data_IF_557449249326
#
_entry.id   IF_557449249326
#
_cell.length_a   1.000
_cell.length_b   1.000
_cell.length_c   1.000
_cell.angle_alpha   90.00
_cell.angle_beta   90.00
_cell.angle_gamma   90.00
#
_symmetry.space_group_name_H-M   'P 1'
#
loop_
_entity.id
_entity.type
_entity.pdbx_description
1 polymer ?
#
# COMPACT_ATOMS: atom_id res chain seq x y z
N UNK A 1 8.39 5.76 -15.88
CA UNK A 1 8.93 5.00 -17.16
C UNK A 1 9.96 3.25 -17.23
N UNK A 2 10.79 3.22 -16.11
CA UNK A 2 11.76 2.26 -16.20
C UNK A 2 10.46 0.92 -15.61
N UNK A 3 9.37 0.99 -14.93
CA UNK A 3 8.53 0.02 -14.56
C UNK A 3 7.56 -0.43 -15.53
N UNK A 4 7.53 0.26 -16.66
CA UNK A 4 6.65 -0.76 -18.06
C UNK A 4 7.69 -0.15 -18.98
N UNK A 5 8.64 -0.05 -19.22
CA UNK A 5 9.71 -0.42 -19.92
C UNK A 5 9.56 0.63 -20.94
N UNK A 6 9.50 1.48 -20.48
CA UNK A 6 9.03 2.87 -21.50
C UNK A 6 10.96 3.98 -20.94
N UNK A 7 11.70 4.70 -22.09
CA UNK A 7 12.38 5.09 -22.27
C UNK A 7 12.24 6.51 -21.92
N UNK A 8 10.88 7.50 -21.78
CA UNK A 8 10.84 8.25 -21.33
C UNK A 8 8.86 8.38 -21.05
N UNK A 9 8.41 9.50 -20.64
CA UNK A 9 7.16 9.73 -20.25
C UNK A 9 6.84 11.30 -19.94
N UNK A 10 5.77 12.00 -21.02
CA UNK A 10 5.66 13.40 -21.20
C UNK A 10 3.84 13.73 -20.61
N UNK A 11 4.38 13.96 -19.96
CA UNK A 11 2.71 14.54 -19.71
C UNK A 11 2.79 16.18 -19.87
N UNK A 12 1.64 16.37 -20.49
CA UNK A 12 0.90 18.06 -20.65
C UNK A 12 0.85 18.43 -19.00
N UNK A 13 1.49 20.05 -18.89
CA UNK A 13 1.73 20.86 -18.02
C UNK A 13 -0.01 21.54 -18.33
N UNK A 14 -0.89 21.74 -16.62
CA UNK A 14 -2.45 22.81 -17.34
C UNK A 14 -1.93 22.95 -15.80
N UNK A 15 -3.62 23.90 -15.47
CA UNK A 15 -3.93 24.37 -14.10
C UNK A 15 -3.65 23.65 -13.17
N UNK A 16 -3.69 22.84 -12.81
CA UNK A 16 -3.78 21.60 -12.03
C UNK A 16 -2.10 21.42 -11.57
N UNK A 17 -0.89 21.47 -12.35
CA UNK A 17 -0.14 22.00 -12.48
C UNK A 17 -0.08 22.46 -11.45
N UNK A 18 -0.45 23.74 -12.00
CA UNK A 18 -0.34 25.60 -11.29
C UNK A 18 -0.50 25.25 -10.23
N UNK A 19 -1.60 24.76 -9.66
CA UNK A 19 -2.20 24.91 -8.61
C UNK A 19 -1.33 24.04 -7.22
N UNK A 20 -1.13 22.94 -7.60
CA UNK A 20 -0.07 21.51 -6.81
C UNK A 20 1.25 22.69 -6.40
N UNK A 21 2.09 23.23 -7.64
CA UNK A 21 2.90 24.06 -7.32
C UNK A 21 2.50 24.98 -6.15
N UNK A 22 1.83 25.68 -6.23
CA UNK A 22 1.26 26.94 -5.28
C UNK A 22 1.09 25.94 -4.09
N UNK A 23 0.29 24.62 -3.77
CA UNK A 23 0.13 24.71 -2.44
C UNK A 23 1.49 24.03 -2.04
N UNK A 24 2.73 23.57 -2.77
CA UNK A 24 3.93 23.47 -2.43
C UNK A 24 4.63 24.43 -2.29
N UNK A 25 4.30 25.42 -2.03
CA UNK A 25 4.60 26.60 -1.55
C UNK A 25 5.62 27.19 -2.39
N UNK A 26 5.44 27.39 -4.19
CA UNK A 26 6.04 28.35 -5.05
C UNK A 26 5.50 29.53 -5.18
N UNK A 27 6.58 30.60 -5.20
CA UNK A 27 5.87 32.10 -5.17
C UNK A 27 5.28 32.52 -6.63
N UNK A 28 4.11 33.02 -6.48
CA UNK A 28 3.09 33.52 -7.68
C UNK A 28 4.22 33.67 -9.07
N UNK A 29 5.37 34.54 -8.46
CA UNK A 29 6.24 34.76 -9.70
C UNK A 29 7.08 33.37 -10.49
N UNK A 30 7.07 32.93 -9.60
CA UNK A 30 7.17 31.12 -10.09
C UNK A 30 6.64 30.58 -10.86
N UNK A 31 5.41 30.73 -10.70
CA UNK A 31 4.06 29.73 -11.48
C UNK A 31 3.80 30.62 -12.50
N UNK A 32 3.60 31.95 -12.21
CA UNK A 32 3.51 32.77 -13.48
C UNK A 32 4.69 32.67 -14.65
N UNK A 33 6.13 32.22 -13.78
CA UNK A 33 7.24 31.61 -15.17
C UNK A 33 7.16 30.46 -15.59
N UNK A 34 6.60 29.44 -15.11
CA UNK A 34 6.08 28.08 -15.11
C UNK A 34 5.02 28.33 -16.27
N UNK A 35 3.92 28.75 -16.30
CA UNK A 35 2.73 28.79 -16.90
C UNK A 35 3.50 29.46 -18.54
N UNK A 36 3.63 30.91 -17.94
CA UNK A 36 4.78 31.16 -19.37
C UNK A 36 5.45 30.35 -19.94
N UNK A 37 6.12 30.15 -19.94
CA UNK A 37 7.56 28.87 -20.61
C UNK A 37 6.90 27.80 -21.03
N UNK A 38 5.82 26.82 -20.21
CA UNK A 38 5.10 25.70 -20.44
C UNK A 38 4.28 26.12 -22.10
N UNK A 39 3.67 27.82 -22.17
CA UNK A 39 2.67 28.21 -22.74
C UNK A 39 3.56 28.25 -24.58
N UNK A 40 4.90 28.84 -24.09
CA UNK A 40 6.31 28.67 -24.89
C UNK A 40 7.08 27.93 -25.65
N UNK A 41 6.64 26.64 -25.00
CA UNK A 41 7.19 25.33 -25.06
C UNK A 41 6.29 24.70 -25.97
N UNK A 42 5.11 24.82 -26.12
CA UNK A 42 4.01 24.30 -26.33
C UNK A 42 3.57 22.71 -25.70
N UNK A 43 3.88 22.84 -24.52
CA UNK A 43 3.54 22.08 -23.55
C UNK A 43 2.34 22.01 -22.69
N UNK A 44 2.20 23.03 -22.70
CA UNK A 44 0.66 23.56 -21.53
C UNK A 44 -0.60 23.10 -22.27
N UNK A 45 -1.56 22.10 -21.54
CA UNK A 45 -2.46 21.63 -22.08
C UNK A 45 -3.96 22.81 -21.68
N UNK A 46 -4.46 23.29 -22.59
CA UNK A 46 -5.85 23.58 -22.22
C UNK A 46 -6.51 23.86 -23.84
N UNK A 47 -7.55 22.70 -23.81
CA UNK A 47 -8.26 22.35 -24.63
C UNK A 47 -9.44 23.25 -25.21
N UNK A 48 -9.54 24.09 -24.37
CA UNK A 48 -10.39 25.42 -23.82
C UNK A 48 -9.89 26.33 -24.94
N UNK A 49 -8.41 26.36 -25.21
CA UNK A 49 -8.07 27.49 -26.04
C UNK A 49 -8.11 27.11 -27.21
N UNK A 50 -9.29 28.57 -27.87
CA UNK A 50 -9.38 27.95 -29.24
C UNK A 50 -7.91 28.07 -30.64
N UNK A 51 -6.89 28.35 -29.96
CA UNK A 51 -5.21 28.10 -30.85
C UNK A 51 -4.94 26.36 -30.18
N UNK A 52 -5.57 25.91 -29.48
CA UNK A 52 -4.84 24.29 -28.89
C UNK A 52 -4.60 23.58 -29.89
N UNK A 53 -3.63 22.68 -30.32
CA UNK A 53 -3.90 22.25 -30.96
C UNK A 53 -2.99 20.68 -30.11
N UNK A 54 -4.28 19.65 -30.80
CA UNK A 54 -4.05 18.39 -30.56
C UNK A 54 -2.68 17.55 -30.91
N UNK A 55 -1.71 17.45 -30.44
CA UNK A 55 -0.38 16.58 -30.61
C UNK A 55 -1.09 15.18 -31.54
N UNK A 56 0.06 14.79 -32.83
CA UNK A 56 -0.25 13.57 -34.07
C UNK A 56 0.70 12.78 -33.34
N UNK A 57 0.08 11.81 -33.06
CA UNK A 57 0.67 10.85 -32.16
C UNK A 57 1.02 9.52 -33.41
N UNK A 58 1.75 8.62 -33.20
CA UNK A 58 2.11 7.72 -34.22
C UNK A 58 1.25 6.16 -33.66
N UNK A 59 0.67 6.38 -32.61
CA UNK A 59 -0.15 5.36 -31.91
C UNK A 59 -1.32 6.20 -31.05
N UNK A 60 -2.11 5.89 -30.43
CA UNK A 60 -3.49 6.08 -29.76
C UNK A 60 -3.96 5.60 -29.03
N UNK A 61 -3.93 5.37 -27.38
CA UNK A 61 -5.14 4.57 -26.30
C UNK A 61 -5.77 5.61 -25.72
N UNK A 62 -7.27 4.97 -25.58
CA UNK A 62 -8.01 5.83 -25.13
C UNK A 62 -8.54 5.12 -24.24
N UNK A 63 -8.74 6.05 -22.76
CA UNK A 63 -8.93 4.56 -21.35
C UNK A 63 -9.81 5.89 -20.90
N UNK A 64 -11.62 5.10 -20.87
CA UNK A 64 -13.12 5.91 -19.85
C UNK A 64 -12.43 5.95 -18.58
N UNK A 65 -11.95 6.92 -17.72
CA UNK A 65 -11.85 6.97 -16.47
C UNK A 65 -12.92 6.71 -15.22
N UNK A 66 -14.01 6.69 -16.30
CA UNK A 66 -15.06 5.76 -15.18
C UNK A 66 -15.46 4.84 -15.42
N UNK A 67 -14.48 4.08 -15.81
CA UNK A 67 -14.73 2.57 -15.69
C UNK A 67 -13.59 1.88 -14.91
N UNK A 68 -12.65 2.78 -14.29
CA UNK A 68 -11.89 2.24 -13.37
C UNK A 68 -12.55 2.19 -12.23
N UNK A 69 -12.44 1.23 -11.40
CA UNK A 69 -12.52 0.90 -10.02
C UNK A 69 -11.78 1.05 -9.20
N UNK A 70 -12.12 1.30 -7.57
CA UNK A 70 -11.24 1.02 -6.83
C UNK A 70 -10.19 -0.56 -6.55
N UNK A 71 -8.78 -0.73 -7.23
CA UNK A 71 -7.99 -1.72 -6.92
C UNK A 71 -7.12 -1.74 -6.22
N UNK A 72 -6.66 -3.42 -6.09
CA UNK A 72 -4.96 -3.28 -5.59
C UNK A 72 -4.05 -4.32 -6.83
N UNK A 73 -3.12 -4.37 -6.65
CA UNK A 73 -2.10 -5.07 -7.26
C UNK A 73 -1.38 -5.94 -6.55
N UNK A 74 -1.00 -7.30 -6.85
CA UNK A 74 -0.42 -8.28 -5.98
C UNK A 74 -0.84 -9.96 -6.35
N UNK A 75 -0.37 -10.77 -6.12
CA UNK A 75 0.68 -10.54 -4.86
C UNK A 75 2.22 -10.74 -5.32
N UNK A 76 2.45 -10.31 -6.82
CA UNK A 76 3.73 -10.76 -7.32
C UNK A 76 4.18 -9.04 -8.33
N UNK A 77 3.34 -8.67 -8.87
CA UNK A 77 3.68 -7.45 -9.89
C UNK A 77 2.29 -6.49 -9.92
N UNK A 78 3.10 -5.57 -10.20
CA UNK A 78 2.30 -4.11 -10.17
C UNK A 78 0.98 -4.35 -11.56
N UNK A 79 0.98 -5.12 -12.01
CA UNK A 79 0.04 -5.48 -13.32
C UNK A 79 -0.92 -6.72 -13.06
N UNK A 80 -0.20 -7.26 -11.77
CA UNK A 80 -1.50 -8.20 -11.20
C UNK A 80 -2.60 -7.47 -10.56
N UNK A 81 -3.55 -6.54 -11.28
CA UNK A 81 -4.71 -5.64 -10.35
C UNK A 81 -5.39 -6.73 -10.28
N UNK A 82 -6.74 -6.69 -9.40
CA UNK A 82 -7.35 -6.70 -8.53
C UNK A 82 -8.66 -5.97 -7.90
N UNK A 83 -9.53 -6.37 -8.46
CA UNK A 83 -10.47 -5.18 -7.60
C UNK A 83 -10.93 -5.39 -6.61
N UNK A 84 -10.98 -4.05 -5.70
CA UNK A 84 -11.10 -3.99 -4.12
C UNK A 84 -12.19 -4.95 -3.60
N UNK A 85 -13.49 -4.89 -4.27
CA UNK A 85 -14.35 -5.80 -3.87
C UNK A 85 -14.52 -7.68 -4.07
N UNK A 86 -13.38 -8.10 -5.03
CA UNK A 86 -12.93 -9.42 -4.97
C UNK A 86 -11.32 -9.76 -4.59
N UNK A 87 -10.70 -8.44 -3.97
CA UNK A 87 -9.76 -8.71 -2.50
C UNK A 87 -9.41 -9.62 -2.03
N UNK A 88 -10.38 -10.23 -1.09
CA UNK A 88 -10.68 -11.15 -0.09
C UNK A 88 -10.70 -12.74 -1.17
N UNK A 89 -11.15 -12.84 -2.09
CA UNK A 89 -11.74 -14.09 -2.78
C UNK A 89 -10.57 -14.08 -3.71
N UNK A 90 -9.45 -12.84 -4.42
CA UNK A 90 -8.46 -13.52 -5.13
C UNK A 90 -7.17 -13.67 -4.41
N UNK A 91 -7.48 -13.31 -2.95
CA UNK A 91 -6.33 -13.78 -1.73
C UNK A 91 -6.73 -15.25 -1.45
N UNK A 92 -7.80 -15.32 -1.08
CA UNK A 92 -8.63 -16.74 -0.84
C UNK A 92 -7.62 -18.23 -2.14
N UNK A 93 -7.83 -17.47 -3.26
CA UNK A 93 -8.10 -18.40 -4.15
C UNK A 93 -6.27 -18.76 -4.27
N UNK A 94 -4.84 -17.43 -4.30
CA UNK A 94 -4.21 -17.40 -4.53
C UNK A 94 -3.02 -18.06 -3.67
N UNK A 95 -3.78 -17.91 -2.06
CA UNK A 95 -3.02 -18.60 -0.72
C UNK A 95 -2.37 -20.08 -0.84
N UNK A 96 -3.01 -21.20 -1.39
CA UNK A 96 -2.75 -22.11 -1.62
C UNK A 96 -1.73 -22.46 -2.43
N UNK A 97 -1.02 -21.60 -3.43
CA UNK A 97 0.11 -21.38 -4.13
C UNK A 97 1.39 -20.80 -3.30
N UNK A 98 1.21 -20.33 -2.20
CA UNK A 98 2.29 -19.98 -1.24
C UNK A 98 2.28 -20.68 -0.06
N UNK A 99 0.99 -21.48 0.54
CA UNK A 99 0.51 -22.35 1.98
C UNK A 99 0.13 -22.98 1.38
N UNK A 100 0.75 -24.33 0.77
CA UNK A 100 0.08 -25.60 0.09
C UNK A 100 -0.56 -26.54 1.33
N UNK A 101 -0.20 -26.21 2.48
CA UNK A 101 -0.71 -27.10 3.79
C UNK A 101 -1.89 -26.86 4.33
N UNK A 102 -2.38 -25.50 3.60
CA UNK A 102 -3.70 -25.08 4.35
C UNK A 102 -4.86 -25.64 3.77
N UNK A 103 -4.20 -26.34 2.11
CA UNK A 103 -5.58 -27.17 1.22
C UNK A 103 -5.58 -28.55 2.09
N UNK A 104 -5.01 -29.00 3.05
CA UNK A 104 -5.00 -30.50 3.48
C UNK A 104 -5.45 -30.25 4.72
N UNK A 105 -5.48 -29.29 5.66
CA UNK A 105 -6.25 -29.43 6.93
C UNK A 105 -7.67 -28.71 7.07
N UNK A 106 -8.53 -28.53 5.50
CA UNK A 106 -9.81 -28.07 5.08
C UNK A 106 -10.36 -30.02 4.65
N UNK A 107 -9.64 -30.33 4.05
CA UNK A 107 -9.67 -32.13 3.63
C UNK A 107 -9.86 -32.98 4.32
N UNK A 108 -8.90 -32.54 5.59
CA UNK A 108 -8.65 -33.77 6.63
C UNK A 108 -10.16 -33.32 7.96
N UNK A 109 -9.85 -31.96 7.85
CA UNK A 109 -11.32 -32.05 8.74
C UNK A 109 -12.47 -32.44 9.14
N UNK A 110 -12.55 -32.75 7.47
CA UNK A 110 -13.87 -33.06 7.56
C UNK A 110 -14.08 -34.68 7.27
N UNK A 111 -12.95 -35.55 7.18
CA UNK A 111 -12.76 -36.52 7.27
C UNK A 111 -11.79 -37.57 8.78
N UNK A 112 -11.91 -36.43 9.64
CA UNK A 112 -11.38 -37.34 11.02
C UNK A 112 -12.08 -36.53 12.38
N UNK A 113 -13.00 -37.68 13.15
CA UNK A 113 -13.38 -37.23 14.58
C UNK A 113 -12.01 -37.12 15.29
N UNK A 114 -11.51 -36.51 15.80
CA UNK A 114 -10.51 -36.19 16.95
C UNK A 114 -10.37 -36.48 18.30
N UNK A 115 -9.86 -37.03 19.32
CA UNK A 115 -9.83 -37.21 20.54
C UNK A 115 -9.04 -36.09 21.24
N UNK A 116 -9.62 -35.17 22.26
CA UNK A 116 -9.14 -34.02 22.16
C UNK A 116 -8.04 -34.11 23.35
N UNK A 117 -7.03 -33.76 22.78
CA UNK A 117 -5.71 -33.79 23.74
C UNK A 117 -4.82 -32.84 22.16
N UNK A 118 -4.32 -31.21 23.07
CA UNK A 118 -3.68 -30.64 21.86
C UNK A 118 -4.05 -29.81 20.56
N UNK A 119 -4.84 -29.41 20.40
CA UNK A 119 -5.47 -28.75 19.72
C UNK A 119 -4.54 -27.38 18.75
N UNK A 120 -4.07 -27.64 17.58
CA UNK A 120 -3.52 -26.43 17.34
C UNK A 120 -4.46 -25.25 17.51
N UNK A 121 -3.84 -24.14 17.74
CA UNK A 121 -4.59 -23.10 18.33
C UNK A 121 -5.28 -22.48 16.27
N UNK A 122 -6.43 -22.46 16.14
CA UNK A 122 -7.05 -22.23 15.17
C UNK A 122 -7.80 -21.00 14.97
N UNK A 123 -7.59 -19.68 13.78
CA UNK A 123 -7.79 -18.84 13.99
C UNK A 123 -9.32 -19.02 13.58
N UNK A 124 -10.17 -17.71 13.18
CA UNK A 124 -11.72 -17.79 12.99
C UNK A 124 -12.17 -18.45 12.13
N UNK A 125 -10.99 -18.59 11.08
CA UNK A 125 -10.94 -19.23 9.71
C UNK A 125 -10.79 -20.66 9.54
N UNK A 126 -10.49 -20.98 10.72
CA UNK A 126 -9.85 -22.42 10.63
C UNK A 126 -8.70 -23.21 10.18
N UNK A 127 -8.17 -21.65 9.93
CA UNK A 127 -6.38 -21.98 9.75
C UNK A 127 -5.52 -22.19 10.97
N UNK A 128 -4.27 -22.62 10.97
CA UNK A 128 -3.42 -22.74 12.27
C UNK A 128 -3.11 -21.65 12.25
N UNK A 129 -2.73 -21.14 14.02
CA UNK A 129 -2.15 -20.01 14.55
C UNK A 129 -0.76 -20.84 15.04
N UNK A 130 -0.03 -19.50 15.47
CA UNK A 130 1.02 -19.88 15.97
C UNK A 130 1.48 -18.48 16.68
N UNK A 131 1.64 -19.03 18.44
CA UNK A 131 1.66 -17.88 19.58
C UNK A 131 3.00 -17.19 19.22
N UNK A 132 2.85 -16.12 18.77
CA UNK A 132 4.09 -15.43 19.41
C UNK A 132 4.04 -14.29 20.46
N UNK A 133 5.37 -14.34 20.66
CA UNK A 133 6.06 -13.30 21.84
C UNK A 133 6.61 -12.46 21.49
N UNK A 134 6.61 -10.75 20.58
CA UNK A 134 7.04 -9.79 20.42
C UNK A 134 8.50 -9.47 21.18
N UNK A 135 9.39 -8.95 20.59
CA UNK A 135 10.78 -8.47 21.39
C UNK A 135 10.14 -7.50 22.46
N UNK A 136 9.15 -6.81 22.22
CA UNK A 136 8.09 -6.26 23.16
C UNK A 136 7.48 -6.55 24.52
N UNK A 137 7.36 -7.76 24.38
CA UNK A 137 6.81 -8.48 25.45
C UNK A 137 5.03 -8.89 24.93
N UNK A 138 4.49 -8.19 23.64
CA UNK A 138 3.04 -8.32 23.47
C UNK A 138 2.80 -9.78 22.65
N UNK A 139 2.06 -10.36 23.42
CA UNK A 139 1.42 -11.69 22.41
C UNK A 139 0.50 -11.73 21.69
N UNK A 140 0.11 -12.41 20.88
CA UNK A 140 -0.20 -12.64 19.32
C UNK A 140 -0.31 -13.80 19.02
N UNK A 141 -1.50 -14.13 17.70
CA UNK A 141 -1.37 -15.14 17.11
C UNK A 141 -1.04 -14.42 15.35
N UNK A 142 -0.24 -15.68 14.79
CA UNK A 142 -0.03 -14.94 13.67
C UNK A 142 -0.12 -16.42 12.30
N UNK A 143 -0.50 -16.10 11.92
CA UNK A 143 -1.00 -16.90 10.39
C UNK A 143 -1.00 -16.75 8.99
N UNK A 144 -0.93 -17.71 8.24
CA UNK A 144 -1.18 -17.23 6.74
C UNK A 144 -2.06 -16.31 6.64
N UNK A 145 -1.73 -15.33 5.78
CA UNK A 145 -2.28 -13.86 5.27
C UNK A 145 -2.34 -13.26 6.26
N UNK A 146 -1.56 -12.84 7.54
CA UNK A 146 -1.38 -12.08 8.32
C UNK A 146 -0.65 -11.01 7.51
N UNK A 147 -1.08 -9.82 7.69
CA UNK A 147 -0.42 -8.44 7.58
C UNK A 147 0.78 -8.01 7.78
N UNK A 148 1.66 -8.55 7.69
CA UNK A 148 3.38 -8.40 8.55
C UNK A 148 3.45 -7.25 8.43
N UNK A 149 3.76 -6.23 7.24
CA UNK A 149 3.91 -5.06 6.83
C UNK A 149 3.07 -4.14 6.25
N UNK A 150 2.94 -3.05 6.90
CA UNK A 150 1.75 -2.08 5.99
C UNK A 150 2.48 -0.55 5.57
N UNK A 151 2.82 -0.33 4.83
CA UNK A 151 3.76 1.02 4.41
C UNK A 151 3.35 2.17 3.14
N UNK A 152 3.30 3.49 3.82
CA UNK A 152 3.60 4.43 3.31
C UNK A 152 4.13 4.93 2.67
N UNK A 153 4.57 4.77 1.74
CA UNK A 153 5.70 4.54 0.52
C UNK A 153 5.68 5.24 -0.47
N UNK A 154 6.52 6.02 -1.13
CA UNK A 154 6.43 5.88 -3.11
C UNK A 154 6.54 7.56 -2.80
N UNK A 155 6.69 7.97 -4.36
CA UNK A 155 6.98 9.19 -4.95
C UNK A 155 5.49 9.87 -5.30
N UNK A 156 4.61 8.78 -6.30
CA UNK A 156 3.50 8.18 -6.77
C UNK A 156 2.12 9.24 -5.88
N UNK A 157 2.33 8.67 -4.62
CA UNK A 157 0.99 9.58 -3.64
C UNK A 157 1.60 10.81 -3.36
N UNK A 158 2.86 11.52 -3.24
CA UNK A 158 3.45 12.71 -2.75
C UNK A 158 2.49 13.74 -3.23
N UNK A 159 2.29 13.48 -4.91
CA UNK A 159 1.51 14.26 -6.00
C UNK A 159 0.35 14.35 -6.06
N UNK A 160 -0.21 14.13 -5.18
CA UNK A 160 -1.76 13.90 -4.55
C UNK A 160 -2.28 14.40 -2.95
N UNK A 161 -1.70 15.49 -2.95
CA UNK A 161 -2.00 15.28 -1.11
C UNK A 161 -3.87 15.01 -0.76
N UNK A 162 -4.43 15.13 -1.81
CA UNK A 162 -5.69 14.87 -1.29
C UNK A 162 -5.90 13.30 -0.80
N UNK A 163 -5.32 12.03 -1.47
CA UNK A 163 -5.27 10.59 -1.20
C UNK A 163 -4.58 10.50 0.12
N UNK A 164 -3.36 11.44 -0.01
CA UNK A 164 -2.45 11.20 1.78
C UNK A 164 -3.18 11.67 2.92
N UNK A 165 -4.10 13.09 2.59
CA UNK A 165 -4.88 13.18 3.91
C UNK A 165 -6.02 12.96 3.64
N UNK A 166 -6.48 11.57 2.93
CA UNK A 166 -7.51 11.18 3.29
C UNK A 166 -7.14 9.79 4.20
N UNK A 167 -5.94 9.66 3.91
CA UNK A 167 -5.31 8.38 4.53
C UNK A 167 -4.62 8.85 5.98
N UNK A 168 -4.36 10.06 6.62
CA UNK A 168 -4.61 10.75 7.52
C UNK A 168 -5.47 10.97 8.40
N UNK A 169 -6.92 11.33 7.83
CA UNK A 169 -7.89 11.57 8.09
C UNK A 169 -8.87 10.26 9.00
N UNK A 170 -8.17 9.03 8.02
CA UNK A 170 -8.94 7.87 8.07
C UNK A 170 -8.07 7.34 9.71
N UNK A 171 -6.58 7.59 9.97
CA UNK A 171 -5.79 7.78 10.88
C UNK A 171 -6.61 8.42 11.91
N UNK A 172 -6.66 9.26 11.93
CA UNK A 172 -7.53 10.28 12.77
C UNK A 172 -8.89 9.48 13.06
N UNK A 173 -9.45 9.19 12.54
CA UNK A 173 -11.25 8.38 13.08
C UNK A 173 -10.35 6.87 13.37
N UNK A 174 -9.65 6.11 12.95
CA UNK A 174 -9.64 5.22 13.57
C UNK A 174 -9.35 5.44 15.11
N UNK A 175 -7.78 5.75 15.43
CA UNK A 175 -7.99 6.42 16.64
C UNK A 175 -8.71 7.04 17.49
N UNK A 176 -9.44 8.21 17.01
CA UNK A 176 -10.99 8.43 18.06
C UNK A 176 -11.52 7.08 18.11
N UNK A 177 -11.96 6.38 17.63
CA UNK A 177 -12.40 5.47 17.97
C UNK A 177 -11.81 4.00 19.02
N UNK A 178 -10.47 4.44 18.85
CA UNK A 178 -10.00 3.41 20.13
C UNK A 178 -9.26 1.94 19.13
N UNK A 179 -9.28 2.60 17.72
CA UNK A 179 -8.47 1.32 16.70
C UNK A 179 -6.83 1.60 16.64
N UNK A 180 -6.61 0.24 17.51
CA UNK A 180 -4.89 0.49 16.80
C UNK A 180 -4.71 -0.44 15.61
N UNK A 181 -3.21 -0.33 14.55
CA UNK A 181 -2.81 -1.55 14.44
C UNK A 181 -2.43 -2.36 15.31
N UNK A 182 -2.62 -4.17 13.99
CA UNK A 182 -2.43 -5.16 14.92
C UNK A 182 -0.85 -5.32 15.37
N UNK A 183 -0.77 -5.44 16.28
CA UNK A 183 0.83 -5.99 17.14
C UNK A 183 1.83 -6.23 16.13
N UNK A 184 1.35 -7.43 15.06
CA UNK A 184 2.30 -7.97 14.47
C UNK A 184 2.62 -7.54 13.28
N UNK A 185 1.98 -6.50 12.68
CA UNK A 185 2.26 -5.24 12.05
C UNK A 185 3.17 -4.25 12.00
N UNK A 186 4.29 -4.40 11.20
CA UNK A 186 5.83 -3.35 11.11
C UNK A 186 4.33 -2.46 10.21
N UNK A 187 4.46 -1.31 10.59
CA UNK A 187 3.77 -0.04 10.30
C UNK A 187 4.98 1.17 9.75
N UNK A 188 5.10 1.82 8.52
CA UNK A 188 6.07 2.62 8.38
C UNK A 188 5.41 4.03 7.67
N UNK A 189 6.33 5.24 7.51
CA UNK A 189 5.87 6.20 6.61
C UNK A 189 7.22 6.74 5.88
N UNK A 190 7.58 6.30 4.20
CA UNK A 190 7.97 7.23 3.50
C UNK A 190 7.62 7.94 2.31
N UNK A 191 7.16 9.08 2.58
CA UNK A 191 6.98 9.89 1.53
C UNK A 191 8.31 10.38 0.43
N UNK A 192 7.98 10.61 -0.74
CA UNK A 192 8.50 11.16 -1.58
C UNK A 192 8.78 12.46 -1.39
N UNK A 193 8.68 13.44 -0.74
CA UNK A 193 8.81 14.18 0.16
C UNK A 193 8.65 15.03 1.14
N UNK A 194 9.11 16.16 1.46
CA UNK A 194 8.83 17.09 2.67
C UNK A 194 7.94 17.61 3.02
N UNK A 195 7.25 17.74 1.95
CA UNK A 195 6.10 18.13 1.36
C UNK A 195 4.71 17.73 2.23
N UNK A 196 5.07 16.66 2.44
CA UNK A 196 4.24 15.86 3.02
C UNK A 196 3.94 16.01 4.28
N UNK A 197 4.95 15.64 4.71
CA UNK A 197 5.33 16.00 5.61
C UNK A 197 4.59 17.82 6.65
N UNK A 198 5.21 18.28 5.89
CA UNK A 198 4.83 19.92 6.09
C UNK A 198 3.01 19.63 5.99
N UNK A 199 1.96 19.39 5.22
CA UNK A 199 0.81 19.43 4.87
C UNK A 199 0.14 18.67 5.99
N UNK A 200 0.58 17.80 6.46
CA UNK A 200 0.33 16.66 7.55
C UNK A 200 0.26 17.65 8.86
N UNK A 201 1.76 18.46 9.12
CA UNK A 201 1.81 19.42 10.56
C UNK A 201 0.63 20.18 10.39
N UNK A 202 0.28 20.74 9.54
CA UNK A 202 -0.81 21.80 8.75
C UNK A 202 -1.43 21.96 9.50
N UNK A 203 -1.98 20.48 9.25
CA UNK A 203 -3.56 19.81 9.40
C UNK A 203 -3.68 18.94 10.36
N UNK A 204 -2.51 18.98 11.11
CA UNK A 204 -2.72 18.47 12.48
C UNK A 204 -2.78 17.04 12.73
N UNK A 205 -2.68 16.79 11.53
CA UNK A 205 -2.95 15.16 11.14
C UNK A 205 -1.59 13.87 11.36
N UNK A 206 -0.02 14.46 11.49
CA UNK A 206 0.54 13.73 12.01
C UNK A 206 0.69 12.63 13.38
N UNK A 207 0.13 13.46 14.73
CA UNK A 207 -0.02 12.38 15.70
C UNK A 207 -0.48 11.12 15.70
N UNK A 208 -1.77 11.50 14.80
CA UNK A 208 -2.58 10.14 14.73
C UNK A 208 -1.83 8.84 13.67
N UNK A 209 -1.11 9.65 12.57
CA UNK A 209 -0.41 8.16 11.91
C UNK A 209 0.56 7.62 12.91
N UNK A 210 1.09 8.57 13.96
CA UNK A 210 2.04 8.07 14.80
C UNK A 210 1.65 7.15 15.51
N UNK A 211 0.29 7.23 16.29
CA UNK A 211 -0.51 6.39 17.03
C UNK A 211 -0.62 4.99 16.45
N UNK A 212 -0.69 5.19 15.56
CA UNK A 212 -0.94 3.65 14.73
C UNK A 212 0.32 2.81 13.92
N UNK A 213 1.62 3.58 14.60
CA UNK A 213 2.92 3.38 14.48
C UNK A 213 3.57 4.03 12.88
N UNK A 214 2.63 4.51 12.31
CA UNK A 214 2.89 5.06 10.66
C UNK A 214 4.27 6.33 10.98
N UNK A 215 5.25 6.15 11.55
CA UNK A 215 6.82 6.83 11.99
C UNK A 215 7.15 6.95 10.62
N UNK A 216 7.98 8.48 10.49
CA UNK A 216 8.44 8.69 9.40
C UNK A 216 9.58 8.08 9.61
N UNK A 217 10.23 7.32 8.39
CA UNK A 217 11.63 6.56 8.74
C UNK A 217 12.20 7.02 7.08
N UNK A 218 12.05 8.15 6.78
CA UNK A 218 12.62 8.35 5.41
C UNK A 218 11.98 9.32 4.01
N UNK A 219 12.48 9.30 3.47
CA UNK A 219 11.72 10.00 1.81
C UNK A 219 12.31 9.30 0.74
N UNK A 220 11.52 8.66 0.51
CA UNK A 220 11.65 8.24 -0.82
C UNK A 220 11.34 6.74 -1.17
N UNK A 221 11.33 6.13 -2.00
CA UNK A 221 11.31 4.59 -2.27
C UNK A 221 11.08 3.50 -1.55
N UNK A 222 11.62 3.86 0.14
CA UNK A 222 12.20 3.01 0.97
C UNK A 222 11.79 1.29 0.61
N UNK A 223 10.17 1.04 1.24
CA UNK A 223 9.88 -0.26 1.31
C UNK A 223 9.74 -0.98 0.19
N UNK A 224 9.61 0.06 -1.38
CA UNK A 224 9.52 -0.73 -2.92
C UNK A 224 10.89 -0.88 -2.91
N UNK A 225 11.78 -0.54 -2.27
CA UNK A 225 13.60 -1.05 -3.13
C UNK A 225 13.84 -2.42 -1.94
N UNK A 226 13.36 -2.53 -0.48
CA UNK A 226 13.58 -3.27 0.56
C UNK A 226 14.21 -2.68 1.72
N UNK A 227 13.90 -1.34 1.91
CA UNK A 227 14.69 -0.56 2.72
C UNK A 227 13.27 -0.29 3.77
N UNK A 228 12.50 -1.57 4.26
CA UNK A 228 11.84 -1.52 5.51
C UNK A 228 12.19 -1.99 6.65
N UNK A 229 13.53 -2.63 6.78
CA UNK A 229 14.23 -3.14 7.76
C UNK A 229 13.80 -4.43 8.02
N UNK A 230 14.40 -4.93 8.79
CA UNK A 230 14.15 -6.94 9.09
C UNK A 230 12.51 -6.61 10.15
N UNK A 231 11.83 -7.53 9.91
CA UNK A 231 10.68 -7.74 10.91
C UNK A 231 10.86 -7.77 12.53
N UNK A 232 9.93 -7.94 13.40
CA UNK A 232 10.41 -8.04 14.76
C UNK A 232 11.37 -9.35 14.91
N UNK A 233 12.15 -9.61 15.38
CA UNK A 233 13.58 -10.99 15.76
C UNK A 233 11.81 -12.15 16.05
N UNK A 234 11.31 -12.07 16.64
CA UNK A 234 10.25 -13.28 17.15
C UNK A 234 9.52 -13.52 15.82
N UNK A 235 8.45 -12.33 15.46
CA UNK A 235 7.74 -12.55 14.14
C UNK A 235 9.20 -13.06 13.21
N UNK A 236 9.84 -13.03 12.47
CA UNK A 236 10.58 -13.17 11.55
C UNK A 236 11.04 -14.52 11.66
N UNK A 237 11.63 -15.12 13.38
CA UNK A 237 11.52 -16.57 13.63
C UNK A 237 10.22 -17.45 13.21
N UNK A 238 9.01 -16.96 13.44
CA UNK A 238 7.66 -17.93 13.80
C UNK A 238 7.39 -17.79 12.25
N UNK A 239 7.57 -17.26 10.97
CA UNK A 239 7.86 -16.94 9.52
C UNK A 239 8.33 -18.22 9.27
N UNK A 240 9.73 -18.49 9.40
CA UNK A 240 10.46 -19.44 9.27
C UNK A 240 10.58 -20.37 9.61
N UNK A 241 10.18 -20.54 10.48
CA UNK A 241 10.21 -22.08 11.73
C UNK A 241 8.92 -22.79 11.27
N UNK A 242 7.75 -22.14 11.05
CA UNK A 242 6.53 -22.37 10.65
C UNK A 242 6.19 -22.37 8.96
N UNK A 243 7.19 -21.76 8.18
CA UNK A 243 7.12 -21.53 6.77
C UNK A 243 5.75 -20.59 6.08
N UNK A 244 5.60 -19.71 6.95
CA UNK A 244 3.81 -18.69 7.46
C UNK A 244 4.25 -17.58 6.46
N UNK A 245 2.92 -17.49 5.50
CA UNK A 245 3.00 -17.31 4.00
C UNK A 245 2.19 -15.48 4.75
N UNK A 246 2.79 -15.11 5.94
CA UNK A 246 2.80 -13.47 5.57
C UNK A 246 2.91 -12.48 4.30
N UNK A 247 2.08 -11.36 4.37
CA UNK A 247 1.90 -10.44 3.66
C UNK A 247 2.38 -9.49 3.57
N UNK A 248 2.91 -8.33 2.75
CA UNK A 248 2.58 -7.02 2.94
C UNK A 248 1.60 -6.01 2.28
N UNK A 249 1.42 -5.04 2.46
CA UNK A 249 0.52 -4.13 2.03
C UNK A 249 0.85 -2.47 1.91
N UNK A 250 1.12 -2.16 0.80
CA UNK A 250 2.38 -0.56 0.56
C UNK A 250 1.82 0.20 -0.66
N UNK A 251 2.08 1.73 -0.22
CA UNK A 251 1.52 2.01 -1.31
C UNK A 251 2.38 2.52 -2.09
N UNK A 252 3.24 1.61 -2.83
CA UNK A 252 4.11 1.47 -4.00
C UNK A 252 3.89 1.53 -5.26
N UNK A 253 4.75 1.71 -5.88
CA UNK A 253 4.90 0.93 -7.51
C UNK A 253 5.34 -0.17 -7.73
N UNK A 254 5.68 -1.14 -6.75
CA UNK A 254 6.66 -2.22 -7.14
C UNK A 254 6.43 -3.52 -5.74
N UNK A 255 5.90 -4.55 -6.60
CA UNK A 255 5.74 -5.82 -5.28
C UNK A 255 6.44 -6.55 -5.66
N UNK A 256 7.54 -6.85 -6.06
CA UNK A 256 8.36 -8.03 -6.68
C UNK A 256 9.14 -8.57 -5.44
N UNK A 257 8.14 -9.93 -5.73
CA UNK A 257 8.67 -11.05 -4.55
C UNK A 257 10.26 -11.15 -3.94
N UNK A 258 10.66 -11.51 -2.66
CA UNK A 258 12.38 -11.29 -2.36
C UNK A 258 12.59 -9.79 -2.26
N UNK A 259 12.18 -8.81 -2.79
CA UNK A 259 12.41 -7.71 -2.65
C UNK A 259 12.15 -6.29 -1.87
N UNK A 260 10.92 -6.88 -1.61
CA UNK A 260 10.17 -5.95 0.00
C UNK A 260 10.40 -6.43 0.73
N UNK A 261 10.67 -7.58 1.14
CA UNK A 261 11.54 -7.86 2.41
C UNK A 261 11.42 -9.39 1.99
N UNK A 262 12.61 -10.19 2.54
CA UNK A 262 12.92 -12.02 2.57
C UNK A 262 11.86 -12.74 3.15
N UNK A 263 11.10 -12.35 4.30
CA UNK A 263 10.22 -13.29 5.38
C UNK A 263 8.80 -13.01 4.63
N UNK A 264 9.09 -12.13 3.61
CA UNK A 264 7.37 -12.16 2.81
C UNK A 264 7.18 -12.10 1.72
N UNK A 265 6.32 -13.25 1.29
CA UNK A 265 6.18 -14.28 0.25
C UNK A 265 4.95 -13.56 -0.88
N UNK A 266 4.08 -12.58 -0.13
CA UNK A 266 3.03 -12.13 -1.08
C UNK A 266 2.96 -10.79 -0.63
N UNK A 267 2.91 -9.86 -1.61
CA UNK A 267 3.38 -8.34 -1.39
C UNK A 267 1.62 -7.28 -2.69
N UNK A 268 1.41 -6.66 -2.07
CA UNK A 268 0.18 -5.80 -2.86
C UNK A 268 0.45 -4.52 -2.34
N UNK A 269 0.16 -4.03 -3.34
CA UNK A 269 0.08 -2.05 -3.94
C UNK A 269 -1.31 -2.32 -3.77
N UNK A 270 -1.18 -1.09 -2.87
CA UNK A 270 -2.63 -0.30 -2.18
C UNK A 270 -2.81 1.34 -1.90
N UNK A 271 -3.76 1.80 -2.16
CA UNK A 271 -3.80 3.39 -1.53
C UNK A 271 -3.14 3.63 -0.64
N UNK A 272 -2.63 4.57 -0.15
CA UNK A 272 -2.39 5.10 1.39
C UNK A 272 -3.87 4.50 2.63
N UNK A 273 -4.82 4.86 2.22
CA UNK A 273 -6.22 4.66 3.01
C UNK A 273 -6.02 3.14 2.87
N UNK A 274 -6.15 2.45 2.16
CA UNK A 274 -6.03 0.80 2.03
C UNK A 274 -4.86 0.23 2.73
N UNK A 275 -3.57 0.87 2.99
CA UNK A 275 -2.74 0.45 3.57
C UNK A 275 -2.73 0.77 5.08
N UNK A 276 -3.60 2.03 5.16
CA UNK A 276 -3.68 1.98 6.68
C UNK A 276 -5.34 0.94 7.44
N UNK A 277 -6.13 0.67 6.56
CA UNK A 277 -7.01 0.34 6.78
C UNK A 277 -6.67 -1.76 7.05
N UNK A 278 -5.68 -2.06 5.72
CA UNK A 278 -4.97 -3.81 6.34
C UNK A 278 -4.00 -3.47 7.38
N UNK A 279 -3.56 -2.08 7.71
CA UNK A 279 -2.89 -2.59 9.05
C UNK A 279 -3.55 -2.60 10.52
N UNK A 280 -5.09 -1.88 10.37
CA UNK A 280 -5.63 -2.25 10.95
C UNK A 280 -6.56 -3.73 11.20
N UNK A 281 -6.90 -4.03 9.92
CA UNK A 281 -6.92 -5.26 9.64
C UNK A 281 -5.75 -6.48 10.43
N UNK A 282 -5.31 -6.20 9.92
CA UNK A 282 -3.86 -7.18 9.97
C UNK A 282 -3.81 -8.34 9.12
N UNK A 283 -4.89 -8.38 8.25
CA UNK A 283 -5.13 -9.87 7.66
C UNK A 283 -5.49 -9.17 6.12
N UNK A 284 -5.52 -10.22 4.96
CA UNK A 284 -5.85 -9.75 3.84
C UNK A 284 -7.38 -10.39 3.46
N UNK A 285 -7.85 -10.66 4.60
CA UNK A 285 -9.35 -11.66 4.40
C UNK A 285 -9.45 -10.87 4.96
N UNK A 286 -9.77 -9.41 5.00
CA UNK A 286 -11.15 -8.11 5.67
C UNK A 286 -11.46 -8.28 4.13
N UNK A 287 -13.08 -7.93 4.36
CA UNK A 287 -13.78 -7.42 3.42
C UNK A 287 -14.65 -5.91 3.63
N UNK A 288 -14.39 -5.46 2.54
CA UNK A 288 -14.53 -4.30 2.36
C UNK A 288 -16.12 -3.48 2.41
N UNK A 289 -17.02 -4.73 1.96
CA UNK A 289 -18.05 -4.58 1.47
C UNK A 289 -18.89 -4.30 3.00
#
# INVERSE_FOLDING_TARGET
>A
SPEFGSTAAIFPIDSVTVDYLRLTGRSEEQLALVEAYAKEQGLWLDPTDPSYVEPVFSEYLELDLSTVVPSIAGPKRPQDRIELSNAKSAFARDLPTYAPEVVDVVDEAEKESFPASDSPAIHANGRRTVPVTDTNGKQFDLFHGAVAIASITSCTNTSNPSVMLAAALLAKKAVEKGLEAKPWVKTSMAPGSQVVTNYYEKAGLWPYLEKLGFHLVGYGCATCIGNSGPLDEKVSEAVNEHDLSVVSVLSGNRNFEGRINPDVKMNYLASPPLVIAYALAGTMEFDFE
#
